data_IF_744023130920
#
_entry.id   IF_744023130920
#
_cell.length_a   1.000
_cell.length_b   1.000
_cell.length_c   1.000
_cell.angle_alpha   90.00
_cell.angle_beta   90.00
_cell.angle_gamma   90.00
#
_symmetry.space_group_name_H-M   'P 1'
#
loop_
_entity.id
_entity.type
_entity.pdbx_description
1 polymer ?
#
# COMPACT_ATOMS: atom_id res chain seq x y z
N UNK A 1 -0.50 -47.68 22.03
CA UNK A 1 -0.43 -46.98 20.49
C UNK A 1 0.59 -45.88 20.92
N UNK A 2 2.10 -45.62 20.16
CA UNK A 2 3.15 -44.67 20.48
C UNK A 2 2.50 -43.73 19.72
N UNK A 3 2.23 -42.27 20.57
CA UNK A 3 2.14 -41.50 19.50
C UNK A 3 3.36 -41.08 18.52
N UNK A 4 3.36 -40.59 17.40
CA UNK A 4 4.20 -40.09 16.99
C UNK A 4 4.93 -38.99 16.79
N UNK A 5 6.33 -38.57 17.45
CA UNK A 5 6.59 -37.17 17.91
C UNK A 5 6.82 -36.29 16.17
N UNK A 6 5.66 -36.26 15.80
CA UNK A 6 5.82 -35.24 14.42
C UNK A 6 6.68 -33.86 14.79
N UNK A 7 7.74 -33.76 15.43
CA UNK A 7 8.83 -32.58 15.63
C UNK A 7 9.82 -33.21 15.17
N UNK A 8 9.77 -32.65 13.29
CA UNK A 8 11.23 -31.93 12.26
C UNK A 8 11.42 -30.46 13.13
N UNK A 9 12.07 -31.28 13.84
CA UNK A 9 12.94 -29.91 14.67
C UNK A 9 13.93 -29.00 13.15
N UNK A 10 12.87 -27.80 13.00
CA UNK A 10 13.89 -26.62 12.10
C UNK A 10 15.30 -26.52 12.66
N UNK A 11 15.91 -26.80 11.89
CA UNK A 11 17.52 -26.95 12.39
C UNK A 11 17.70 -25.81 12.08
N UNK A 12 17.10 -24.20 12.13
CA UNK A 12 17.73 -23.03 12.02
C UNK A 12 18.11 -22.76 13.29
N UNK A 13 19.22 -22.21 13.34
CA UNK A 13 19.57 -21.15 15.05
C UNK A 13 18.04 -19.80 15.25
N UNK A 14 17.65 -20.10 16.27
CA UNK A 14 16.87 -19.08 16.79
C UNK A 14 17.60 -17.88 16.13
N UNK A 15 17.16 -17.26 15.43
CA UNK A 15 17.22 -15.77 14.38
C UNK A 15 17.16 -14.29 15.98
N UNK A 16 16.42 -14.40 17.06
CA UNK A 16 15.83 -13.39 17.63
C UNK A 16 15.77 -14.31 18.94
N UNK A 17 16.29 -14.07 20.26
CA UNK A 17 16.24 -14.62 21.40
C UNK A 17 14.98 -13.84 22.51
N UNK A 18 14.97 -12.54 22.02
CA UNK A 18 14.48 -11.61 23.12
C UNK A 18 13.46 -10.66 22.55
N UNK A 19 12.98 -11.18 21.74
CA UNK A 19 11.95 -10.27 20.59
C UNK A 19 10.25 -10.41 21.51
N UNK A 20 10.62 -11.56 22.41
CA UNK A 20 8.62 -11.77 22.84
C UNK A 20 8.95 -11.88 24.31
N UNK A 21 11.04 -11.90 24.97
CA UNK A 21 10.64 -12.70 25.57
C UNK A 21 11.37 -14.40 26.00
N UNK A 22 12.09 -14.28 26.78
CA UNK A 22 12.81 -15.72 27.42
C UNK A 22 11.89 -16.75 26.86
N UNK A 23 10.66 -17.49 27.46
CA UNK A 23 10.02 -18.23 26.76
C UNK A 23 9.50 -18.78 25.56
N UNK A 24 9.92 -17.67 24.62
CA UNK A 24 9.80 -18.09 23.06
C UNK A 24 11.03 -17.87 22.47
N UNK A 25 11.15 -18.88 21.33
CA UNK A 25 12.48 -18.59 20.30
C UNK A 25 12.22 -18.76 19.14
N UNK A 26 11.98 -17.45 18.26
CA UNK A 26 11.74 -17.28 17.12
C UNK A 26 12.81 -17.83 15.68
N UNK A 27 12.21 -18.06 14.79
CA UNK A 27 12.61 -18.76 14.00
C UNK A 27 12.34 -17.97 12.39
N UNK A 28 12.84 -17.91 11.19
CA UNK A 28 12.52 -17.11 10.48
C UNK A 28 10.55 -17.47 9.80
N UNK A 29 10.27 -19.02 10.07
CA UNK A 29 9.01 -19.15 9.58
C UNK A 29 8.27 -20.05 10.77
N UNK A 30 8.93 -19.49 11.77
CA UNK A 30 8.17 -20.60 12.83
C UNK A 30 8.44 -19.92 14.41
N UNK A 31 7.62 -20.45 15.24
CA UNK A 31 8.33 -20.46 16.87
C UNK A 31 7.82 -21.25 17.57
N UNK A 32 9.09 -21.44 18.79
CA UNK A 32 8.86 -22.80 19.34
C UNK A 32 8.68 -22.20 20.82
N UNK A 33 7.89 -22.95 21.64
CA UNK A 33 7.79 -22.15 22.85
C UNK A 33 8.83 -22.94 23.79
N UNK A 34 9.10 -22.62 25.04
CA UNK A 34 10.39 -23.23 25.83
C UNK A 34 9.12 -23.67 27.48
N UNK A 35 9.63 -24.29 27.89
CA UNK A 35 8.66 -24.63 28.77
C UNK A 35 7.50 -24.48 29.10
N UNK A 36 6.66 -23.20 30.35
CA UNK A 36 5.02 -23.41 29.89
C UNK A 36 5.17 -21.73 30.97
N UNK A 37 5.11 -21.04 29.41
CA UNK A 37 4.75 -19.83 29.60
C UNK A 37 3.46 -19.90 30.34
N UNK A 38 3.33 -18.47 31.40
CA UNK A 38 2.14 -18.14 31.79
C UNK A 38 1.05 -17.33 31.24
N UNK A 39 -0.03 -16.99 31.04
CA UNK A 39 -1.21 -16.71 30.08
C UNK A 39 -0.63 -15.37 29.51
N UNK A 40 0.05 -14.53 30.86
CA UNK A 40 0.65 -13.54 30.90
C UNK A 40 1.33 -12.76 29.79
N UNK A 41 2.56 -13.73 29.72
CA UNK A 41 3.53 -14.06 28.97
C UNK A 41 3.01 -14.44 27.48
N UNK A 42 1.90 -15.24 27.12
CA UNK A 42 1.43 -15.04 25.60
C UNK A 42 0.63 -13.76 25.33
N UNK A 43 -0.38 -13.38 26.22
CA UNK A 43 -0.74 -12.25 26.15
C UNK A 43 0.28 -10.91 25.68
N UNK A 44 0.98 -10.98 26.15
CA UNK A 44 2.21 -10.48 26.37
C UNK A 44 2.93 -10.30 24.84
N UNK A 45 3.50 -11.52 24.21
CA UNK A 45 3.87 -11.64 22.92
C UNK A 45 2.93 -11.39 22.26
N UNK A 46 1.67 -11.88 21.85
CA UNK A 46 0.54 -11.69 21.14
C UNK A 46 0.51 -9.84 20.68
N UNK A 47 0.58 -9.16 22.10
CA UNK A 47 0.45 -7.83 21.70
C UNK A 47 2.10 -7.52 21.01
N UNK A 48 2.57 -7.24 21.48
CA UNK A 48 3.96 -7.25 20.52
C UNK A 48 4.09 -7.70 19.27
N UNK A 49 3.76 -8.78 18.78
CA UNK A 49 3.39 -9.27 17.65
C UNK A 49 2.54 -8.46 16.96
N UNK A 50 1.42 -8.19 17.25
CA UNK A 50 0.11 -7.01 16.55
C UNK A 50 0.77 -5.46 16.77
N UNK A 51 1.88 -5.21 17.70
CA UNK A 51 1.99 -3.61 17.81
C UNK A 51 3.34 -3.90 16.12
N UNK A 52 4.09 -4.99 16.37
CA UNK A 52 5.64 -5.05 15.11
C UNK A 52 4.77 -5.32 14.01
N UNK A 53 3.25 -6.05 13.30
CA UNK A 53 2.92 -5.94 12.45
C UNK A 53 2.19 -4.66 11.64
N UNK A 54 1.43 -4.03 12.77
CA UNK A 54 0.98 -2.26 12.52
C UNK A 54 1.36 -1.37 12.22
N UNK A 55 3.03 -1.92 13.18
CA UNK A 55 4.24 -0.62 12.96
C UNK A 55 5.53 -0.62 11.92
N UNK A 56 5.97 -1.85 11.42
CA UNK A 56 6.39 -2.21 10.63
C UNK A 56 7.13 -1.14 9.83
N UNK A 57 5.70 -0.49 9.23
CA UNK A 57 5.80 0.12 7.44
C UNK A 57 6.23 0.92 8.15
N UNK A 58 5.88 1.78 9.15
CA UNK A 58 5.87 3.11 9.82
C UNK A 58 7.67 3.25 10.11
N UNK A 59 7.82 2.28 11.00
CA UNK A 59 9.46 2.28 11.05
C UNK A 59 10.19 2.22 10.17
N UNK A 60 10.32 1.37 8.62
CA UNK A 60 10.61 1.26 7.72
C UNK A 60 11.30 2.98 7.25
N UNK A 61 10.10 3.45 7.38
CA UNK A 61 9.85 4.97 6.90
C UNK A 61 10.49 6.03 7.65
N UNK A 62 10.11 5.78 9.11
CA UNK A 62 10.99 6.68 9.68
C UNK A 62 12.81 6.27 9.84
N UNK A 63 12.69 4.61 9.89
CA UNK A 63 14.55 4.76 9.96
C UNK A 63 15.16 5.16 8.56
N UNK A 64 14.54 4.91 7.18
CA UNK A 64 14.89 5.48 5.89
C UNK A 64 14.93 6.46 5.97
N UNK A 65 14.34 7.79 6.79
CA UNK A 65 14.22 9.76 6.43
C UNK A 65 15.37 9.67 7.57
N UNK A 66 15.59 9.02 8.91
CA UNK A 66 16.81 9.13 9.86
C UNK A 66 18.12 8.66 8.87
N UNK A 67 17.96 8.06 8.31
CA UNK A 67 19.24 7.20 7.39
C UNK A 67 19.72 8.21 6.38
N UNK A 68 18.82 8.87 5.90
CA UNK A 68 19.18 9.30 4.63
C UNK A 68 19.68 10.57 5.09
N UNK A 69 18.94 11.13 6.71
CA UNK A 69 19.40 12.73 7.73
C UNK A 69 21.40 12.44 7.67
N UNK A 70 21.43 11.66 7.74
CA UNK A 70 22.69 10.94 8.20
C UNK A 70 23.67 10.52 7.56
N UNK A 71 23.42 9.68 6.89
CA UNK A 71 24.13 8.87 5.44
C UNK A 71 24.16 9.28 4.19
N UNK A 72 22.86 10.01 3.72
CA UNK A 72 22.49 10.38 2.45
C UNK A 72 21.43 8.97 1.92
N UNK A 73 21.87 8.91 0.25
CA UNK A 73 20.81 7.66 -0.32
C UNK A 73 20.69 6.44 0.82
N UNK A 74 19.36 6.05 0.51
CA UNK A 74 19.01 4.63 1.69
C UNK A 74 19.21 3.46 0.59
N UNK A 75 20.11 3.00 -0.62
CA UNK A 75 20.27 2.66 -1.44
C UNK A 75 21.13 0.91 -1.02
N UNK A 76 21.87 1.30 -0.42
CA UNK A 76 22.76 0.36 0.23
C UNK A 76 21.85 -0.42 1.66
N UNK A 77 21.20 0.08 2.47
CA UNK A 77 20.17 -0.68 3.00
C UNK A 77 18.66 -1.19 2.50
N UNK A 78 18.33 -0.64 1.74
CA UNK A 78 17.49 -1.15 0.72
C UNK A 78 18.11 -2.95 0.38
N UNK A 79 18.86 -2.94 -0.62
CA UNK A 79 19.37 -4.05 -0.85
C UNK A 79 19.99 -5.35 0.22
N UNK A 80 20.11 -5.06 1.60
CA UNK A 80 20.21 -5.49 2.69
C UNK A 80 19.24 -6.14 3.38
N UNK A 81 17.85 -5.57 3.08
CA UNK A 81 16.67 -5.69 3.58
C UNK A 81 15.55 -6.51 2.96
N UNK A 82 15.31 -7.30 3.55
CA UNK A 82 13.83 -8.82 2.88
C UNK A 82 13.04 -8.15 2.72
N UNK A 83 12.97 -6.55 2.43
CA UNK A 83 11.16 -6.11 1.63
C UNK A 83 12.01 -5.84 0.03
N UNK A 84 11.33 -5.73 -0.64
CA UNK A 84 11.15 -5.15 -1.98
C UNK A 84 11.73 -3.46 -1.93
N UNK A 85 12.30 -3.24 -2.71
CA UNK A 85 12.95 -1.82 -2.54
C UNK A 85 12.36 -0.96 -2.26
N UNK A 86 11.16 -0.85 -4.00
CA UNK A 86 9.77 -0.17 -3.91
C UNK A 86 8.80 0.01 -2.61
N UNK A 87 8.69 -0.88 -1.68
CA UNK A 87 7.79 -0.61 -0.70
C UNK A 87 8.76 -0.03 0.52
N UNK A 88 9.86 -0.09 0.57
CA UNK A 88 10.51 0.72 1.15
C UNK A 88 11.01 2.20 0.85
N UNK A 89 11.06 2.73 -0.32
CA UNK A 89 10.92 4.22 -0.76
C UNK A 89 9.35 4.48 -0.68
N UNK A 90 8.63 3.39 -1.13
CA UNK A 90 7.00 3.96 -0.42
C UNK A 90 6.65 3.87 0.83
N UNK A 91 7.15 4.03 1.58
CA UNK A 91 6.87 3.87 3.37
C UNK A 91 8.12 5.25 4.07
N UNK A 92 9.06 5.26 2.92
CA UNK A 92 9.72 6.44 3.46
C UNK A 92 9.20 7.35 3.16
N UNK A 93 8.13 7.48 1.58
CA UNK A 93 7.71 8.62 1.08
C UNK A 93 6.79 8.47 1.96
N UNK A 94 5.62 8.06 2.74
CA UNK A 94 4.54 8.23 3.14
C UNK A 94 4.86 8.64 4.54
N UNK A 95 5.99 8.26 5.18
CA UNK A 95 6.49 8.75 6.76
C UNK A 95 6.95 10.48 6.38
N UNK A 96 7.13 10.47 5.48
CA UNK A 96 7.50 12.07 5.14
C UNK A 96 6.30 13.01 4.95
N UNK A 97 5.09 12.85 4.94
CA UNK A 97 4.23 13.11 4.40
C UNK A 97 2.99 13.70 5.88
N UNK A 98 3.75 12.87 6.93
CA UNK A 98 2.58 12.90 8.06
C UNK A 98 3.51 12.85 9.29
N UNK A 99 3.74 14.19 9.93
CA UNK A 99 4.10 13.68 11.08
C UNK A 99 3.22 12.88 12.35
N UNK A 100 4.18 12.73 13.45
CA UNK A 100 3.75 11.46 14.00
C UNK A 100 2.10 12.11 14.67
N UNK A 101 2.18 12.80 15.06
CA UNK A 101 0.89 13.40 15.54
C UNK A 101 0.28 13.27 14.82
N UNK A 102 0.12 12.77 13.29
CA UNK A 102 -0.84 13.05 12.32
C UNK A 102 -1.12 11.63 11.72
N UNK A 103 -0.43 10.35 12.33
CA UNK A 103 -0.72 9.07 12.32
C UNK A 103 -2.18 8.78 12.83
N UNK A 104 -2.90 8.12 12.58
CA UNK A 104 -3.87 7.59 12.58
C UNK A 104 -3.61 6.12 13.14
N UNK A 105 -3.73 5.63 14.30
CA UNK A 105 -3.62 4.37 14.98
C UNK A 105 -4.74 3.32 14.26
N UNK A 106 -5.78 4.18 14.71
CA UNK A 106 -6.96 2.79 14.01
C UNK A 106 -6.52 2.83 12.27
N UNK A 107 -6.03 3.74 11.78
CA UNK A 107 -5.70 3.05 10.01
C UNK A 107 -4.29 2.67 9.62
N UNK A 108 -4.46 2.02 9.26
CA UNK A 108 -3.26 1.38 8.62
C UNK A 108 -2.17 2.31 7.81
N UNK A 109 -0.77 1.71 7.43
CA UNK A 109 -0.28 3.08 6.43
C UNK A 109 -0.68 2.69 5.50
N UNK A 110 -1.36 2.13 4.95
CA UNK A 110 -1.87 2.10 3.60
C UNK A 110 -3.01 2.91 3.24
N UNK A 111 -4.05 3.15 4.34
CA UNK A 111 -4.44 4.31 3.90
C UNK A 111 -3.75 5.75 3.91
N UNK A 112 -2.88 5.93 4.91
CA UNK A 112 -1.94 7.30 4.99
C UNK A 112 -1.01 6.84 3.31
N UNK A 113 -0.82 5.97 2.92
CA UNK A 113 -0.17 5.69 1.49
C UNK A 113 -1.40 6.23 0.49
N UNK A 114 -2.36 5.91 0.43
CA UNK A 114 -3.76 6.04 -0.83
C UNK A 114 -3.90 7.64 -0.20
N UNK A 115 -4.02 8.51 0.76
CA UNK A 115 -4.39 9.85 0.68
C UNK A 115 -3.18 10.52 0.95
N UNK A 116 -1.48 10.43 1.10
CA UNK A 116 -0.40 10.64 0.22
C UNK A 116 -0.11 12.03 -0.38
N UNK A 117 -0.67 11.62 -1.62
CA UNK A 117 -0.73 12.40 -2.99
C UNK A 117 -1.53 13.51 -2.76
N UNK A 118 -2.62 13.26 -1.69
CA UNK A 118 -3.40 14.62 -1.44
C UNK A 118 -3.13 15.55 -0.64
N UNK A 119 -3.86 17.26 -1.27
CA UNK A 119 -3.37 18.12 -0.45
C UNK A 119 -4.26 18.23 0.24
N UNK A 120 -5.74 17.46 0.63
CA UNK A 120 -6.44 17.55 1.90
C UNK A 120 -6.60 16.22 2.43
N UNK A 121 -4.88 15.52 2.55
CA UNK A 121 -4.89 14.21 2.86
C UNK A 121 -5.55 14.16 4.47
N UNK A 122 -5.65 15.02 5.39
CA UNK A 122 -6.01 14.91 6.95
C UNK A 122 -6.80 14.47 6.89
N UNK A 123 -8.14 15.50 5.65
CA UNK A 123 -9.24 15.49 5.90
C UNK A 123 -9.88 14.49 5.43
N UNK A 124 -9.32 13.52 4.41
CA UNK A 124 -9.69 11.72 4.21
C UNK A 124 -9.25 11.19 4.68
N UNK A 125 -7.91 11.09 5.35
CA UNK A 125 -7.80 10.28 6.74
C UNK A 125 -8.86 10.34 8.04
N UNK A 126 -9.53 11.34 8.33
CA UNK A 126 -10.67 11.32 9.61
C UNK A 126 -11.87 11.14 8.88
N UNK A 127 -12.17 11.14 7.39
CA UNK A 127 -13.26 11.19 7.18
C UNK A 127 -13.23 9.39 7.03
N UNK A 128 -12.24 8.42 7.06
CA UNK A 128 -11.88 7.46 6.81
C UNK A 128 -11.65 6.45 8.28
N UNK A 129 -11.38 7.59 9.34
CA UNK A 129 -11.38 7.22 10.69
C UNK A 129 -12.60 7.29 10.83
N UNK A 130 -13.29 8.31 10.86
CA UNK A 130 -14.98 8.73 11.30
C UNK A 130 -15.80 7.27 10.73
N UNK A 131 -15.53 6.54 9.37
CA UNK A 131 -16.15 5.76 8.41
C UNK A 131 -17.82 6.24 8.20
N UNK A 132 -18.62 5.98 8.30
CA UNK A 132 -20.19 5.88 7.85
C UNK A 132 -20.81 6.37 9.17
N UNK A 133 -20.40 6.66 9.87
CA UNK A 133 -20.69 7.06 11.82
C UNK A 133 -21.13 5.68 12.70
N UNK A 134 -20.57 4.74 12.07
CA UNK A 134 -20.99 3.36 12.88
C UNK A 134 -19.97 3.21 13.77
N UNK A 135 -18.88 3.87 13.93
CA UNK A 135 -17.74 3.45 14.46
C UNK A 135 -16.78 2.64 14.00
N UNK A 136 -16.97 2.20 12.86
CA UNK A 136 -16.40 1.42 11.75
C UNK A 136 -15.14 1.89 11.25
N UNK A 137 -13.63 2.55 10.76
CA UNK A 137 -13.11 2.94 9.73
C UNK A 137 -13.46 2.28 8.42
N UNK A 138 -13.54 2.87 7.50
CA UNK A 138 -13.31 2.76 6.36
C UNK A 138 -12.22 1.51 6.06
N UNK A 139 -12.74 0.96 5.29
CA UNK A 139 -11.32 -0.06 4.27
C UNK A 139 -10.74 1.09 3.49
N UNK A 140 -9.36 0.97 2.87
CA UNK A 140 -8.42 1.22 2.21
C UNK A 140 -9.43 1.39 0.61
N UNK A 141 -9.88 0.07 0.01
CA UNK A 141 -10.69 0.23 -0.97
C UNK A 141 -11.68 1.15 -0.97
N UNK A 142 -12.83 1.14 0.08
CA UNK A 142 -13.80 2.23 0.57
C UNK A 142 -13.44 3.77 0.24
N UNK A 143 -12.23 3.82 1.02
CA UNK A 143 -11.14 5.24 1.21
C UNK A 143 -10.90 5.64 -0.48
N UNK A 144 -10.31 4.94 -1.21
CA UNK A 144 -10.29 4.71 -2.68
C UNK A 144 -11.66 5.11 -3.76
N UNK A 145 -12.20 4.41 -3.01
CA UNK A 145 -13.69 4.57 -4.12
C UNK A 145 -14.14 6.11 -3.85
N UNK A 146 -14.32 6.85 -2.48
CA UNK A 146 -14.84 8.10 -1.71
C UNK A 146 -13.77 9.15 -2.78
N UNK A 147 -12.36 8.55 -2.35
CA UNK A 147 -11.18 9.94 -3.02
C UNK A 147 -11.90 9.56 -4.99
N UNK A 148 -11.79 8.95 -5.35
CA UNK A 148 -12.38 8.69 -6.52
C UNK A 148 -13.91 9.30 -6.98
N UNK A 149 -15.06 8.82 -6.06
CA UNK A 149 -16.25 9.54 -6.17
C UNK A 149 -16.12 11.46 -6.39
N UNK A 150 -15.27 11.74 -5.39
CA UNK A 150 -15.43 13.19 -5.22
C UNK A 150 -14.38 14.02 -6.03
N UNK A 151 -13.68 13.21 -6.86
CA UNK A 151 -12.73 13.81 -8.07
C UNK A 151 -13.22 13.60 -9.04
N UNK A 152 -14.49 12.95 -9.04
CA UNK A 152 -15.75 13.43 -10.84
C UNK A 152 -16.24 14.71 -10.48
N UNK A 153 -15.73 15.52 -11.26
CA UNK A 153 -16.25 16.27 -11.25
C UNK A 153 -18.07 16.31 -11.70
N UNK A 154 -18.97 16.73 -11.25
CA UNK A 154 -20.06 16.63 -11.86
C UNK A 154 -20.17 17.79 -13.65
N UNK A 155 -20.56 16.95 -14.19
CA UNK A 155 -20.44 17.47 -15.96
C UNK A 155 -21.98 18.42 -15.33
N UNK A 156 -22.06 19.46 -14.84
CA UNK A 156 -22.99 20.70 -14.44
C UNK A 156 -22.73 21.78 -15.07
N UNK A 157 -23.13 22.08 -16.27
CA UNK A 157 -22.95 23.29 -17.63
C UNK A 157 -22.76 22.63 -18.93
N UNK A 158 -22.70 23.89 -19.30
CA UNK A 158 -22.17 23.85 -21.10
C UNK A 158 -20.35 23.87 -20.94
N UNK A 159 -19.74 23.12 -21.69
CA UNK A 159 -18.25 23.46 -21.12
C UNK A 159 -18.30 24.15 -23.17
N UNK A 160 -17.19 24.87 -23.05
CA UNK A 160 -16.90 25.60 -24.53
C UNK A 160 -16.61 24.88 -25.39
N UNK A 161 -15.45 23.59 -24.67
CA UNK A 161 -14.41 22.30 -25.59
C UNK A 161 -14.94 21.43 -24.65
N UNK A 162 -15.25 20.88 -25.91
CA UNK A 162 -15.23 18.83 -25.46
C UNK A 162 -14.17 18.24 -25.70
N UNK A 163 -13.25 17.91 -24.95
CA UNK A 163 -12.31 16.70 -25.56
C UNK A 163 -12.24 15.41 -25.34
N UNK A 164 -12.13 15.02 -26.58
CA UNK A 164 -11.72 13.53 -27.09
C UNK A 164 -11.01 13.25 -27.72
N UNK A 165 -10.05 11.99 -27.40
CA UNK A 165 -9.08 11.44 -28.10
C UNK A 165 -9.66 9.94 -28.73
N UNK A 166 -10.78 9.95 -29.56
CA UNK A 166 -10.85 8.49 -30.45
C UNK A 166 -9.84 8.06 -30.84
N UNK A 167 -10.09 6.54 -31.49
CA UNK A 167 -8.82 5.89 -31.88
C UNK A 167 -8.61 6.41 -33.67
N UNK A 168 -8.23 7.74 -33.88
CA UNK A 168 -7.98 7.99 -34.89
C UNK A 168 -7.25 7.29 -36.23
N UNK A 169 -7.40 6.83 -37.04
CA UNK A 169 -6.21 6.94 -38.42
C UNK A 169 -5.44 8.16 -38.43
N UNK A 170 -4.13 8.20 -38.20
CA UNK A 170 -3.85 9.16 -38.87
C UNK A 170 -2.99 8.93 -40.24
N UNK A 171 -3.57 10.47 -41.37
CA UNK A 171 -2.54 9.99 -42.44
C UNK A 171 -0.92 10.39 -42.56
N UNK A 172 -0.25 10.75 -41.84
CA UNK A 172 0.73 11.41 -41.48
C UNK A 172 1.69 10.40 -40.04
N UNK A 173 3.13 9.76 -40.38
CA UNK A 173 4.23 9.16 -39.34
C UNK A 173 5.07 10.02 -40.16
N UNK A 174 6.12 10.09 -39.33
CA UNK A 174 7.62 10.59 -40.04
C UNK A 174 8.03 9.11 -39.91
N UNK A 175 7.85 8.05 -39.78
CA UNK A 175 8.89 6.68 -39.77
C UNK A 175 7.69 5.59 -39.33
N UNK A 176 7.67 4.45 -39.97
CA UNK A 176 7.06 3.15 -39.14
C UNK A 176 6.80 3.15 -37.43
N UNK A 177 7.97 3.15 -37.37
CA UNK A 177 8.14 2.74 -35.48
C UNK A 177 7.38 4.07 -34.44
N UNK A 178 7.31 5.06 -35.21
CA UNK A 178 6.53 6.31 -34.48
C UNK A 178 4.90 6.15 -35.05
N UNK A 179 4.39 5.23 -35.88
CA UNK A 179 2.68 5.43 -36.16
C UNK A 179 2.40 5.07 -34.91
N UNK A 180 1.41 5.48 -34.95
CA UNK A 180 0.05 5.81 -33.57
C UNK A 180 -0.60 3.87 -33.99
N UNK A 181 -0.60 3.32 -34.77
CA UNK A 181 -1.25 1.78 -34.82
C UNK A 181 0.02 0.89 -34.33
N UNK A 182 1.25 1.25 -34.44
CA UNK A 182 2.66 0.43 -34.00
C UNK A 182 2.46 -0.04 -32.13
N UNK A 183 1.17 0.94 -31.73
CA UNK A 183 1.05 1.39 -30.46
C UNK A 183 -0.25 0.67 -29.95
N UNK A 184 -0.89 1.44 -30.82
CA UNK A 184 -2.51 1.22 -30.18
C UNK A 184 -3.46 0.83 -31.58
N UNK A 185 -4.70 0.25 -31.49
CA UNK A 185 -5.57 0.04 -32.75
C UNK A 185 -6.11 1.06 -32.83
N UNK A 186 -6.36 1.50 -34.51
CA UNK A 186 -6.35 2.74 -34.77
C UNK A 186 -8.04 2.56 -35.84
N UNK A 187 -9.35 3.26 -35.86
CA UNK A 187 -10.09 3.14 -36.47
C UNK A 187 -10.25 4.40 -37.59
N UNK A 188 -10.74 4.19 -38.80
CA UNK A 188 -11.30 5.53 -39.70
C UNK A 188 -12.03 5.86 -38.89
N UNK A 189 -12.74 7.52 -39.91
CA UNK A 189 -13.54 8.54 -39.50
C UNK A 189 -14.92 7.97 -39.54
N UNK A 190 -15.00 6.75 -40.75
CA UNK A 190 -16.42 6.77 -41.09
C UNK A 190 -16.67 5.13 -39.84
N UNK A 191 -16.07 4.86 -39.90
CA UNK A 191 -15.68 3.21 -38.45
C UNK A 191 -16.12 3.86 -37.25
N UNK A 192 -15.23 5.11 -37.13
CA UNK A 192 -15.68 6.13 -35.71
C UNK A 192 -17.25 6.45 -35.61
N UNK A 193 -17.82 6.61 -36.71
CA UNK A 193 -19.19 6.78 -36.52
C UNK A 193 -19.96 6.31 -36.65
N UNK A 194 -19.51 5.10 -36.91
CA UNK A 194 -20.45 3.80 -36.92
C UNK A 194 -20.34 2.92 -35.20
N UNK A 195 -19.54 3.42 -34.24
CA UNK A 195 -19.48 3.03 -33.28
C UNK A 195 -20.65 2.78 -32.44
N UNK A 196 -21.37 2.34 -31.80
CA UNK A 196 -22.83 2.43 -31.17
C UNK A 196 -22.30 3.00 -29.83
N UNK A 197 -23.12 3.96 -29.93
CA UNK A 197 -23.08 5.16 -28.57
C UNK A 197 -24.16 5.01 -27.34
N UNK A 198 -23.42 4.71 -26.38
CA UNK A 198 -24.07 4.33 -24.99
C UNK A 198 -25.17 4.87 -24.99
N UNK A 199 -25.67 6.39 -25.45
CA UNK A 199 -26.47 7.74 -24.77
C UNK A 199 -27.42 7.54 -25.36
N UNK A 200 -28.05 6.74 -26.32
CA UNK A 200 -28.99 5.87 -27.65
C UNK A 200 -29.99 5.27 -26.80
N UNK A 201 -30.94 5.14 -26.00
CA UNK A 201 -31.73 4.84 -24.97
C UNK A 201 -32.52 5.76 -24.19
#
# INVERSE_FOLDING_TARGET
>A
MKKRNTSRALIARPVQKALLGPSFELYPAALTVIGKPTKEEYSTAFQRLELIEGAIHWWYGDLSLSYEGHYGAIVEITEQSGFDVGTIYNDKYVASRYEISQRCESLSIHHHRIAAPLDDRLKWLKMAETGDGTGKPWSTRELEAQIRKARRLPFTGTYAVLYADPPWEYEFSQSESRSIEAHYPTMTTEEICQLPIPAEE
#
